data_IF_113483588085
#
_entry.id   IF_113483588085
#
_cell.length_a   1.000
_cell.length_b   1.000
_cell.length_c   1.000
_cell.angle_alpha   90.00
_cell.angle_beta   90.00
_cell.angle_gamma   90.00
#
_symmetry.space_group_name_H-M   'P 1'
#
loop_
_entity.id
_entity.type
_entity.pdbx_description
1 polymer ?
#
# COMPACT_ATOMS: atom_id res chain seq x y z
N UNK A 1 -33.02 15.88 5.99
CA UNK A 1 -31.74 15.82 5.38
C UNK A 1 -30.89 14.08 5.95
N UNK A 2 -30.64 13.33 4.27
CA UNK A 2 -30.51 12.15 4.93
C UNK A 2 -28.94 11.70 5.89
N UNK A 3 -28.64 11.05 6.56
CA UNK A 3 -27.83 11.39 7.72
C UNK A 3 -26.62 10.32 7.16
N UNK A 4 -27.34 8.89 6.22
CA UNK A 4 -26.49 8.09 5.15
C UNK A 4 -25.30 8.89 3.70
N UNK A 5 -26.21 9.97 3.47
CA UNK A 5 -25.46 10.86 2.34
C UNK A 5 -24.30 11.55 3.48
N UNK A 6 -24.34 12.26 4.44
CA UNK A 6 -23.52 12.66 4.93
C UNK A 6 -22.32 12.37 5.47
N UNK A 7 -22.74 11.03 6.09
CA UNK A 7 -21.65 10.00 6.67
C UNK A 7 -20.98 9.82 5.20
N UNK A 8 -21.56 9.11 4.13
CA UNK A 8 -20.58 8.36 3.00
C UNK A 8 -20.05 9.54 2.24
N UNK A 9 -20.44 11.15 2.28
CA UNK A 9 -19.43 12.24 2.02
C UNK A 9 -18.64 12.41 2.89
N UNK A 10 -18.41 12.28 3.58
CA UNK A 10 -17.27 12.51 4.64
C UNK A 10 -16.58 11.47 4.31
N UNK A 11 -16.80 9.85 4.56
CA UNK A 11 -15.87 8.52 4.35
C UNK A 11 -15.31 8.95 2.74
N UNK A 12 -16.21 9.21 1.98
CA UNK A 12 -15.21 9.73 0.75
C UNK A 12 -14.39 10.95 0.51
N UNK A 13 -14.82 11.95 1.59
CA UNK A 13 -13.66 12.56 1.15
C UNK A 13 -12.21 12.55 2.11
N UNK A 14 -12.73 11.65 3.34
CA UNK A 14 -11.04 11.23 4.32
C UNK A 14 -10.49 10.09 2.95
N UNK A 15 -11.51 9.23 2.28
CA UNK A 15 -10.63 8.25 1.19
C UNK A 15 -9.83 9.24 0.14
N UNK A 16 -10.70 10.07 -0.42
CA UNK A 16 -9.88 10.77 -1.26
C UNK A 16 -8.73 11.76 -0.68
N UNK A 17 -8.74 12.02 0.64
CA UNK A 17 -7.31 12.64 1.00
C UNK A 17 -6.30 11.75 1.72
N UNK A 18 -6.65 10.59 1.89
CA UNK A 18 -5.45 9.17 1.86
C UNK A 18 -4.92 8.87 0.73
N UNK A 19 -6.07 8.65 -0.59
CA UNK A 19 -5.56 8.67 -1.79
C UNK A 19 -4.44 9.64 -2.46
N UNK A 20 -5.07 11.15 -2.59
CA UNK A 20 -3.89 12.08 -2.60
C UNK A 20 -2.60 11.78 -2.13
N UNK A 21 -2.40 11.74 -0.28
CA UNK A 21 -0.89 11.30 0.25
C UNK A 21 -0.28 9.92 -0.04
N UNK A 22 -1.20 8.90 -0.69
CA UNK A 22 -0.26 7.58 -1.00
C UNK A 22 0.71 7.81 -1.43
N UNK A 23 1.26 8.49 -2.50
CA UNK A 23 2.29 8.54 -3.13
C UNK A 23 3.53 8.49 -1.78
N UNK A 24 3.18 9.58 -1.40
CA UNK A 24 4.42 10.45 -0.49
C UNK A 24 4.40 9.40 0.68
N UNK A 25 3.45 8.93 1.11
CA UNK A 25 3.24 7.83 2.06
C UNK A 25 4.32 6.30 2.05
N UNK A 26 3.77 6.24 0.63
CA UNK A 26 4.96 5.38 -0.04
C UNK A 26 6.01 5.36 0.08
N UNK A 27 6.60 6.26 -0.50
CA UNK A 27 7.77 6.80 -0.11
C UNK A 27 8.88 6.99 0.81
N UNK A 28 8.30 7.20 1.74
CA UNK A 28 9.02 7.52 3.07
C UNK A 28 8.64 5.98 3.42
N UNK A 29 7.66 5.54 3.81
CA UNK A 29 7.66 4.15 4.27
C UNK A 29 8.94 3.14 3.70
N UNK A 30 8.99 3.53 1.96
CA UNK A 30 9.69 2.67 1.27
C UNK A 30 11.38 2.67 1.98
N UNK A 31 11.69 4.15 2.00
CA UNK A 31 12.78 4.97 2.44
C UNK A 31 13.27 3.96 3.63
N UNK A 32 12.43 3.94 4.14
CA UNK A 32 12.47 3.43 5.61
C UNK A 32 12.74 2.13 5.78
N UNK A 33 11.81 1.06 4.69
CA UNK A 33 11.86 -0.27 4.79
C UNK A 33 13.21 -1.18 4.56
N UNK A 34 13.76 -0.50 3.50
CA UNK A 34 14.88 -0.74 2.57
C UNK A 34 15.88 -0.81 3.65
N UNK A 35 16.37 0.15 4.42
CA UNK A 35 17.21 -0.21 5.63
C UNK A 35 17.11 -1.02 6.66
N UNK A 36 18.76 -1.42 7.19
CA UNK A 36 18.53 -2.02 7.79
C UNK A 36 18.28 -1.76 9.31
N UNK A 37 18.08 -2.75 10.34
CA UNK A 37 17.15 -2.37 11.58
C UNK A 37 16.02 -3.10 12.36
N UNK A 38 15.38 -2.65 13.52
CA UNK A 38 14.83 -3.90 14.24
C UNK A 38 13.51 -4.53 13.22
N UNK A 39 13.26 -5.30 13.81
CA UNK A 39 11.96 -5.86 13.61
C UNK A 39 10.65 -5.23 13.22
N UNK A 40 10.10 -4.65 11.93
CA UNK A 40 9.08 -3.48 12.16
C UNK A 40 8.29 -3.64 10.56
N UNK A 41 6.94 -3.25 11.04
CA UNK A 41 5.67 -3.47 9.78
C UNK A 41 5.35 -2.18 9.87
N UNK A 42 4.84 -1.90 8.26
CA UNK A 42 4.51 -0.47 7.90
C UNK A 42 3.14 -0.53 7.42
N UNK A 43 2.18 0.10 7.83
CA UNK A 43 0.47 -0.14 7.22
C UNK A 43 0.44 0.74 5.95
N UNK A 44 0.57 0.22 4.80
CA UNK A 44 0.38 1.01 3.65
C UNK A 44 -0.63 1.43 2.83
N UNK A 45 -1.41 1.19 3.52
CA UNK A 45 -3.21 2.02 2.80
C UNK A 45 -4.21 1.21 3.91
N UNK A 46 -5.18 0.17 3.81
CA UNK A 46 -5.79 -0.67 4.63
C UNK A 46 -5.86 -1.61 5.26
N UNK A 47 -5.18 -2.75 5.08
CA UNK A 47 -4.71 -3.86 5.46
C UNK A 47 -3.83 -5.09 4.84
N UNK A 48 -2.53 -3.40 4.28
CA UNK A 48 -1.47 -4.18 3.55
C UNK A 48 -0.41 -3.58 3.96
N UNK A 49 0.24 -4.61 4.02
CA UNK A 49 1.61 -3.94 5.10
C UNK A 49 2.77 -4.74 3.97
N UNK A 50 3.94 -3.27 4.34
CA UNK A 50 5.51 -4.23 4.69
C UNK A 50 5.61 -4.58 5.53
N UNK A 51 6.56 -5.61 5.65
CA UNK A 51 7.51 -6.05 6.81
C UNK A 51 8.85 -5.89 6.71
N UNK A 52 9.23 -6.08 8.18
CA UNK A 52 11.11 -6.66 8.09
C UNK A 52 11.27 -7.09 9.33
N UNK A 53 11.73 -8.48 9.07
CA UNK A 53 11.69 -9.80 10.17
C UNK A 53 13.04 -10.17 10.29
N UNK A 54 13.87 -10.08 11.61
CA UNK A 54 14.83 -10.76 11.24
C UNK A 54 16.19 -10.40 10.43
N UNK A 55 15.98 -9.08 9.46
CA UNK A 55 16.66 -8.96 8.35
C UNK A 55 15.91 -9.47 7.10
N UNK A 56 14.95 -9.94 7.37
CA UNK A 56 14.07 -10.42 5.80
C UNK A 56 13.04 -9.30 5.48
N UNK A 57 12.77 -9.21 4.45
CA UNK A 57 11.45 -7.97 3.91
C UNK A 57 10.67 -9.43 3.30
N UNK A 58 9.28 -8.41 3.91
CA UNK A 58 7.96 -9.65 3.30
C UNK A 58 7.03 -8.41 3.23
N UNK A 59 6.01 -8.97 2.39
CA UNK A 59 5.03 -8.17 2.63
C UNK A 59 3.56 -8.80 2.23
N UNK A 60 2.42 -8.38 3.05
CA UNK A 60 1.11 -8.83 3.00
C UNK A 60 0.23 -8.64 2.40
N UNK A 61 -0.07 -8.70 1.35
CA UNK A 61 -1.51 -7.93 0.54
C UNK A 61 -0.73 -6.96 0.27
N UNK A 62 0.20 -6.85 -0.97
CA UNK A 62 0.64 -5.18 -1.01
C UNK A 62 -0.13 -4.34 -2.09
N UNK A 63 -0.10 -3.58 -2.18
CA UNK A 63 -0.90 -2.91 -3.48
C UNK A 63 -0.28 -1.60 -3.60
N UNK A 64 -0.23 -1.08 -4.40
CA UNK A 64 0.04 0.11 -5.60
C UNK A 64 -1.33 1.39 -5.74
N UNK A 65 -2.55 1.11 -5.60
CA UNK A 65 -3.31 1.86 -5.64
C UNK A 65 -3.34 2.22 -7.04
N UNK A 66 -3.16 2.01 -8.22
CA UNK A 66 -3.29 2.07 -9.27
C UNK A 66 -4.09 2.63 -9.80
N UNK A 67 -5.49 1.75 -9.93
CA UNK A 67 -6.27 1.77 -10.11
C UNK A 67 -7.34 3.11 -9.66
N UNK A 68 -6.66 3.44 -8.37
CA UNK A 68 -7.55 4.49 -7.47
C UNK A 68 -6.37 5.92 -7.94
N UNK A 69 -5.34 5.68 -8.15
CA UNK A 69 -4.59 7.12 -8.30
C UNK A 69 -4.15 7.69 -9.68
N UNK A 70 -5.85 7.66 -10.46
CA UNK A 70 -5.88 7.83 -11.69
C UNK A 70 -5.08 9.33 -12.51
N UNK A 71 -4.89 10.50 -11.82
CA UNK A 71 -4.57 11.79 -11.85
C UNK A 71 -3.21 12.01 -10.96
N UNK A 72 -2.71 11.16 -10.19
CA UNK A 72 -1.38 11.07 -9.65
C UNK A 72 -0.14 10.22 -9.63
N UNK A 73 0.75 10.86 -9.66
CA UNK A 73 1.94 9.99 -9.87
C UNK A 73 2.31 8.73 -9.36
N UNK A 74 2.21 7.74 -10.41
CA UNK A 74 2.51 6.07 -9.92
C UNK A 74 3.17 6.30 -8.77
N UNK A 75 3.31 4.77 -7.55
CA UNK A 75 3.88 4.56 -6.84
C UNK A 75 5.05 4.02 -7.58
N UNK A 76 6.21 4.43 -7.24
CA UNK A 76 7.27 3.59 -7.25
C UNK A 76 7.88 1.73 -6.79
N UNK A 77 7.98 1.06 -7.27
CA UNK A 77 7.88 -0.22 -6.77
C UNK A 77 9.17 -0.75 -7.25
N UNK A 78 10.03 -0.23 -7.55
CA UNK A 78 11.52 -1.19 -8.04
C UNK A 78 12.50 -1.22 -6.42
N UNK A 79 11.69 -0.67 -5.94
CA UNK A 79 12.30 -0.88 -3.85
C UNK A 79 11.93 -2.42 -3.46
N UNK A 80 11.02 -2.84 -4.26
CA UNK A 80 10.19 -4.30 -3.76
C UNK A 80 11.08 -5.01 -4.29
N UNK A 81 11.81 -4.88 -5.50
CA UNK A 81 12.36 -6.03 -5.88
C UNK A 81 13.40 -6.64 -4.65
N UNK A 82 13.41 -6.28 -3.49
CA UNK A 82 14.51 -7.01 -2.37
C UNK A 82 13.13 -7.63 -1.57
N UNK A 83 12.24 -7.71 -2.01
CA UNK A 83 10.84 -8.76 -0.99
C UNK A 83 11.46 -10.37 -1.28
N UNK A 84 11.86 -10.99 -0.07
CA UNK A 84 11.61 -12.70 -0.34
C UNK A 84 10.46 -13.16 -0.41
N UNK A 85 9.32 -12.74 -0.12
CA UNK A 85 8.41 -13.19 -0.20
C UNK A 85 6.63 -12.24 -0.01
N UNK A 86 5.70 -13.06 -0.45
CA UNK A 86 4.53 -12.30 -0.41
C UNK A 86 3.13 -12.94 0.40
N UNK A 87 2.53 -12.51 1.39
CA UNK A 87 1.34 -13.38 1.59
C UNK A 87 0.19 -12.45 0.99
N UNK A 88 -0.75 -13.65 0.42
CA UNK A 88 -1.78 -13.09 0.14
C UNK A 88 -3.11 -13.77 0.68
N UNK A 89 -3.91 -12.60 1.11
CA UNK A 89 -5.27 -13.44 2.80
C UNK A 89 -6.02 -13.51 1.30
N UNK A 90 -6.60 -12.31 0.25
CA UNK A 90 -8.00 -13.21 0.07
C UNK A 90 -7.71 -12.37 -1.97
N UNK A 91 -8.91 -12.52 -2.99
CA UNK A 91 -8.58 -12.24 -3.98
C UNK A 91 -9.47 -10.68 -4.17
N UNK A 92 -10.16 -10.18 -3.22
CA UNK A 92 -10.44 -8.67 -3.65
C UNK A 92 -9.13 -8.08 -4.24
N UNK A 93 -9.82 -6.59 -5.12
CA UNK A 93 -8.76 -5.39 -5.36
C UNK A 93 -7.97 -4.74 -4.65
N UNK A 94 -7.96 -4.95 -3.41
CA UNK A 94 -7.68 -4.12 -2.06
C UNK A 94 -6.29 -5.07 -1.53
N UNK A 95 -6.39 -6.09 -1.88
CA UNK A 95 -5.44 -7.33 -0.95
C UNK A 95 -4.56 -7.61 -2.55
N UNK A 96 -5.11 -7.93 -3.76
CA UNK A 96 -4.14 -8.80 -4.84
C UNK A 96 -3.98 -7.77 -5.89
N UNK A 97 -3.12 -7.08 -6.26
CA UNK A 97 -2.69 -6.07 -7.04
C UNK A 97 -1.86 -6.73 -8.25
N UNK A 98 -2.62 -7.35 -8.79
CA UNK A 98 -2.25 -7.97 -10.65
C UNK A 98 -0.82 -7.33 -11.08
N UNK A 99 -0.99 -5.85 -11.07
CA UNK A 99 0.13 -5.00 -12.09
C UNK A 99 1.34 -4.76 -10.86
N UNK A 100 1.16 -5.06 -9.40
CA UNK A 100 2.06 -4.71 -8.90
C UNK A 100 3.07 -6.51 -8.58
N UNK A 101 2.25 -7.46 -9.09
CA UNK A 101 2.83 -8.74 -8.46
C UNK A 101 3.69 -9.00 -10.29
N UNK A 102 2.83 -8.08 -11.64
CA UNK A 102 3.73 -8.86 -12.38
C UNK A 102 4.65 -7.84 -12.51
N UNK A 103 5.04 -6.46 -12.54
CA UNK A 103 6.18 -5.76 -11.87
C UNK A 103 7.44 -6.47 -11.49
N UNK A 104 7.07 -7.24 -10.22
CA UNK A 104 8.11 -8.23 -9.28
C UNK A 104 8.48 -9.36 -10.17
N UNK A 105 8.03 -9.74 -11.17
CA UNK A 105 8.21 -11.40 -11.58
C UNK A 105 10.02 -11.06 -12.35
#
# INVERSE_FOLDING_TARGET
>A
MDQFAEKQAQIDRQRAALIARYPAVWEKIITEWIQPGPDRAWLTYSANYLFRTAGVRWALDPLTLSWRLKDSAPVEVSALGNLSFILLTHRHADHLDLNLLAALR
#
